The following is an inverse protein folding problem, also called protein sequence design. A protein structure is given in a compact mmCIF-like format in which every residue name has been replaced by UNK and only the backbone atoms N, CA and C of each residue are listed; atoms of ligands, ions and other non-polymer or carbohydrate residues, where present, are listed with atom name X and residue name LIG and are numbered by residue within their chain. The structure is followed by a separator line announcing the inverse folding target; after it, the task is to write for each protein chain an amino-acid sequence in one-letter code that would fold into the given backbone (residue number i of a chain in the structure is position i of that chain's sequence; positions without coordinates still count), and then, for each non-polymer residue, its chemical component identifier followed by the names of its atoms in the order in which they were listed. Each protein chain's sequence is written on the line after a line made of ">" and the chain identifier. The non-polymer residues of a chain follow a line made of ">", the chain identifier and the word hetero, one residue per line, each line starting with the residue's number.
data_IF_614798905355
#
_entry.id   IF_614798905355
#
_cell.length_a   1.000
_cell.length_b   1.000
_cell.length_c   1.000
_cell.angle_alpha   90.00
_cell.angle_beta   90.00
_cell.angle_gamma   90.00
#
_symmetry.space_group_name_H-M   'P 1'
#
loop_
_entity.id
_entity.type
_entity.pdbx_description
1 polymer ?
#
# COMPACT_ATOMS: atom_id res chain seq x y z
N UNK A 1 16.33 5.53 17.77
CA UNK A 1 16.58 5.09 16.78
C UNK A 1 16.62 6.24 15.63
N UNK A 2 17.78 6.74 14.64
CA UNK A 2 17.79 7.43 13.50
C UNK A 2 17.40 6.26 12.10
N UNK A 3 16.08 7.23 12.38
CA UNK A 3 15.26 6.20 10.82
C UNK A 3 14.70 7.12 10.40
N UNK A 4 15.18 6.62 9.13
CA UNK A 4 14.86 7.03 7.10
C UNK A 4 13.25 5.87 7.06
N UNK A 5 12.26 7.01 6.33
CA UNK A 5 11.24 7.20 5.78
C UNK A 5 11.69 7.15 4.56
N UNK A 6 11.44 5.39 2.99
CA UNK A 6 11.38 6.20 2.04
C UNK A 6 10.11 6.19 1.33
N UNK A 7 9.31 7.54 1.00
CA UNK A 7 8.12 7.55 0.91
C UNK A 7 7.26 8.04 2.26
N UNK A 8 8.42 8.68 3.10
CA UNK A 8 7.49 9.48 4.25
C UNK A 8 6.51 10.13 3.86
N UNK A 9 6.44 11.27 3.09
CA UNK A 9 5.36 11.90 2.79
C UNK A 9 4.25 11.54 2.09
N UNK A 10 3.84 9.98 1.98
CA UNK A 10 3.17 9.03 1.49
C UNK A 10 1.90 8.70 2.32
N UNK A 11 0.50 8.35 2.03
CA UNK A 11 -0.50 7.91 3.37
C UNK A 11 0.40 7.15 4.24
N UNK A 12 0.64 5.97 4.79
CA UNK A 12 1.21 5.21 5.06
C UNK A 12 2.35 6.29 5.85
N UNK A 13 2.81 6.94 4.76
CA UNK A 13 4.69 7.42 5.49
C UNK A 13 3.83 8.14 6.42
N UNK A 14 3.70 9.25 5.98
CA UNK A 14 2.76 10.44 7.51
C UNK A 14 2.63 9.80 8.42
N UNK A 15 1.55 8.92 8.24
CA UNK A 15 1.48 8.15 10.10
C UNK A 15 2.26 7.50 10.39
N UNK A 16 3.12 6.84 9.95
CA UNK A 16 4.22 6.07 10.42
C UNK A 16 5.44 7.44 11.12
N UNK A 17 5.76 8.38 10.07
CA UNK A 17 6.80 9.56 10.50
C UNK A 17 6.01 9.98 11.87
N UNK A 18 4.86 10.52 11.60
CA UNK A 18 4.01 11.08 13.47
C UNK A 18 4.50 9.97 14.55
N UNK A 19 3.92 8.66 14.22
CA UNK A 19 4.49 7.69 14.99
C UNK A 19 5.45 7.37 15.66
N UNK A 20 6.28 7.70 14.46
CA UNK A 20 7.76 7.33 15.18
C UNK A 20 8.47 8.34 15.98
N UNK A 21 7.86 9.82 15.83
CA UNK A 21 8.55 11.03 16.62
C UNK A 21 7.87 10.67 17.96
N UNK A 22 6.52 10.52 18.23
CA UNK A 22 5.76 10.70 19.12
C UNK A 22 6.71 9.37 20.22
N UNK A 23 7.02 8.39 19.72
CA UNK A 23 8.22 7.27 20.25
C UNK A 23 9.06 7.82 20.68
N UNK A 24 9.94 8.84 19.86
CA UNK A 24 10.83 9.70 20.38
C UNK A 24 12.04 9.39 19.52
N UNK A 25 11.67 8.37 18.42
CA UNK A 25 12.63 8.34 17.25
C UNK A 25 13.37 9.39 16.38
N UNK A 26 14.93 9.32 16.04
CA UNK A 26 15.42 11.15 15.10
C UNK A 26 14.32 10.37 14.05
N UNK A 27 13.71 11.12 13.34
CA UNK A 27 12.68 10.46 11.91
C UNK A 27 13.38 11.42 10.78
N UNK A 28 14.09 10.90 9.76
CA UNK A 28 13.87 11.60 8.55
C UNK A 28 12.73 11.33 7.10
N UNK A 29 12.31 11.90 6.33
CA UNK A 29 11.39 11.55 5.65
C UNK A 29 12.18 11.86 3.92
N UNK A 30 12.08 10.92 3.37
CA UNK A 30 12.52 11.03 2.14
C UNK A 30 11.46 10.79 1.10
N UNK A 31 11.33 12.12 0.11
CA UNK A 31 10.50 12.26 -1.02
C UNK A 31 11.07 12.54 -2.04
N UNK A 32 9.99 12.66 -3.06
CA UNK A 32 10.36 13.50 -4.26
C UNK A 32 10.04 14.93 -4.39
N UNK A 33 9.38 15.23 -3.18
CA UNK A 33 8.56 16.83 -3.35
C UNK A 33 8.28 17.24 -1.88
N UNK A 34 8.85 16.64 -0.35
CA UNK A 34 8.53 16.93 1.06
C UNK A 34 8.41 17.95 1.21
N UNK A 35 8.45 19.42 1.27
CA UNK A 35 7.35 20.70 1.20
C UNK A 35 6.16 20.58 0.96
N UNK A 36 5.43 19.81 0.09
CA UNK A 36 4.08 19.33 0.03
C UNK A 36 3.22 18.47 1.01
N UNK A 37 3.70 17.91 1.87
CA UNK A 37 3.79 17.37 3.11
C UNK A 37 3.30 17.73 4.29
N UNK A 38 2.06 17.62 5.29
CA UNK A 38 2.00 18.12 6.52
C UNK A 38 3.13 17.14 7.79
N UNK A 39 4.53 16.77 8.37
CA UNK A 39 4.61 16.52 8.77
C UNK A 39 4.72 17.36 10.38
N UNK A 40 5.28 16.41 11.46
CA UNK A 40 5.38 16.87 12.83
C UNK A 40 6.77 17.49 12.50
N UNK A 41 7.24 18.80 13.17
CA UNK A 41 8.06 19.50 13.36
C UNK A 41 9.71 18.73 13.89
N UNK A 42 9.10 17.41 14.57
CA UNK A 42 10.49 17.08 15.02
C UNK A 42 10.73 16.07 13.57
N UNK A 43 10.03 16.07 12.46
CA UNK A 43 11.05 14.98 11.64
C UNK A 43 11.31 15.55 10.17
N UNK A 44 12.81 15.44 9.82
CA UNK A 44 13.33 15.69 9.12
C UNK A 44 12.81 15.28 7.97
N UNK A 45 13.29 16.30 6.50
CA UNK A 45 12.86 16.13 5.31
C UNK A 45 14.02 15.86 4.23
N UNK A 46 14.22 15.11 2.74
CA UNK A 46 14.75 14.87 2.27
C UNK A 46 14.16 15.00 1.09
N UNK A 47 14.81 16.07 -0.06
CA UNK A 47 14.07 15.84 -1.41
C UNK A 47 14.86 14.64 -2.20
N UNK A 48 14.61 13.77 -2.91
CA UNK A 48 15.25 12.22 -3.39
C UNK A 48 14.04 11.46 -4.32
N UNK A 49 14.54 11.24 -5.58
CA UNK A 49 13.73 10.06 -6.33
C UNK A 49 14.47 8.53 -6.07
N UNK A 50 13.76 7.69 -5.88
CA UNK A 50 14.60 6.31 -5.24
C UNK A 50 14.70 5.78 -7.18
N UNK A 51 14.22 6.46 -8.04
CA UNK A 51 14.87 5.94 -9.42
C UNK A 51 15.84 6.03 -9.73
N UNK A 52 16.72 7.38 -8.84
CA UNK A 52 17.97 7.96 -9.28
C UNK A 52 19.13 7.55 -7.45
N UNK A 53 19.72 7.04 -8.11
CA UNK A 53 20.90 6.58 -6.66
C UNK A 53 21.30 7.46 -6.31
N UNK A 54 21.95 8.61 -6.85
CA UNK A 54 22.89 9.73 -6.24
C UNK A 54 22.14 10.68 -5.76
N UNK A 55 20.80 10.40 -5.88
CA UNK A 55 19.66 11.36 -5.51
C UNK A 55 19.08 11.05 -4.08
N UNK A 56 19.32 9.73 -3.71
CA UNK A 56 18.57 9.13 -2.33
C UNK A 56 19.89 8.57 -1.53
N UNK A 57 21.30 8.75 -2.25
CA UNK A 57 21.75 7.61 -1.34
C UNK A 57 22.58 8.44 0.00
N UNK A 58 22.83 9.79 -0.16
CA UNK A 58 23.45 10.23 1.21
C UNK A 58 22.10 10.58 2.46
N UNK A 59 20.95 10.13 2.20
CA UNK A 59 20.11 10.05 3.11
C UNK A 59 20.30 8.87 3.77
N UNK A 60 21.08 7.78 3.49
CA UNK A 60 20.97 6.68 4.97
C UNK A 60 22.35 6.48 5.55
N UNK A 61 23.40 8.07 5.36
CA UNK A 61 23.97 8.33 6.11
C UNK A 61 23.86 7.91 7.59
N UNK A 62 24.37 7.51 8.64
CA UNK A 62 23.91 7.34 9.93
C UNK A 62 22.45 6.79 10.42
N UNK A 63 21.62 6.27 9.33
CA UNK A 63 20.43 5.65 9.59
C UNK A 63 20.45 4.11 10.16
N UNK A 64 19.85 3.80 11.23
CA UNK A 64 19.90 2.97 12.09
C UNK A 64 19.01 1.82 11.37
N UNK A 65 18.06 2.62 10.93
CA UNK A 65 16.83 1.68 10.46
C UNK A 65 16.13 2.38 9.38
N UNK A 66 15.55 1.76 7.96
CA UNK A 66 14.91 2.43 7.06
C UNK A 66 13.86 1.56 6.35
N UNK A 67 12.67 2.23 6.37
CA UNK A 67 11.47 1.67 5.74
C UNK A 67 11.24 2.13 4.15
N UNK A 68 11.23 1.09 3.90
CA UNK A 68 10.76 1.31 2.12
C UNK A 68 9.19 1.29 2.07
N UNK A 69 8.28 2.04 2.13
CA UNK A 69 7.04 2.75 1.38
C UNK A 69 6.46 2.63 0.34
N UNK A 70 7.52 3.34 -0.48
CA UNK A 70 7.12 3.89 -1.84
C UNK A 70 6.19 2.89 -2.87
N UNK A 71 4.76 3.28 -3.42
CA UNK A 71 4.29 2.17 -4.39
C UNK A 71 3.43 3.35 -5.22
N UNK A 72 3.37 2.82 -6.29
CA UNK A 72 2.29 3.42 -6.82
C UNK A 72 0.90 2.51 -7.10
N UNK A 73 -0.52 2.88 -6.70
CA UNK A 73 -1.54 2.61 -6.81
C UNK A 73 -1.69 1.25 -8.26
N UNK A 74 -2.15 0.49 -7.38
CA UNK A 74 -2.73 -0.79 -8.18
C UNK A 74 -4.13 -0.17 -9.02
N UNK A 75 -4.91 0.61 -8.44
CA UNK A 75 -5.75 0.59 -8.77
C UNK A 75 -5.98 1.49 -10.30
N UNK A 76 -5.00 2.11 -10.59
CA UNK A 76 -4.92 2.81 -11.76
C UNK A 76 -3.55 2.54 -12.21
N UNK A 77 -3.74 2.81 -14.06
CA UNK A 77 -2.49 2.86 -14.57
C UNK A 77 -1.34 3.54 -14.33
N UNK A 78 -0.46 3.36 -14.05
CA UNK A 78 0.59 4.69 -13.84
C UNK A 78 0.84 5.48 -14.95
N UNK A 79 0.86 7.10 -15.05
CA UNK A 79 1.52 7.70 -15.84
C UNK A 79 2.75 7.45 -16.17
N UNK A 80 3.21 7.19 -17.71
CA UNK A 80 4.38 5.93 -18.28
C UNK A 80 4.33 5.31 -18.22
N UNK A 81 2.77 4.36 -17.75
CA UNK A 81 2.54 2.72 -18.33
C UNK A 81 2.86 2.29 -17.51
N UNK A 82 2.86 0.74 -17.78
CA UNK A 82 2.73 -0.19 -16.65
C UNK A 82 4.42 -0.21 -15.76
N UNK A 83 5.16 -0.38 -17.45
CA UNK A 83 6.70 -0.39 -16.55
C UNK A 83 7.59 0.59 -15.36
N UNK A 84 6.21 1.67 -15.26
CA UNK A 84 6.54 2.03 -13.93
C UNK A 84 6.74 1.49 -12.38
N UNK A 85 6.20 0.14 -12.56
CA UNK A 85 5.58 -0.16 -11.36
C UNK A 85 7.27 -1.05 -11.71
N UNK A 86 7.66 -1.53 -12.13
CA UNK A 86 9.31 -2.06 -12.08
C UNK A 86 10.33 -1.38 -11.45
N UNK A 87 9.97 0.12 -12.12
CA UNK A 87 11.22 1.10 -12.29
C UNK A 87 10.98 1.42 -10.94
N UNK A 88 9.96 1.91 -10.12
CA UNK A 88 9.49 2.30 -9.11
C UNK A 88 9.67 1.14 -7.57
N UNK A 89 9.03 0.45 -7.72
CA UNK A 89 8.97 -0.91 -7.14
C UNK A 89 10.58 -1.67 -6.97
N UNK A 90 10.81 -2.37 -8.43
CA UNK A 90 11.75 -2.93 -7.93
C UNK A 90 13.51 -2.10 -8.10
N UNK A 91 13.51 -1.28 -9.02
CA UNK A 91 14.64 -0.43 -9.09
C UNK A 91 14.54 0.91 -7.78
N UNK A 92 13.83 1.14 -7.77
CA UNK A 92 13.73 1.78 -6.48
C UNK A 92 14.39 0.86 -4.73
N UNK A 93 14.04 -0.37 -4.57
CA UNK A 93 14.03 -1.09 -3.77
C UNK A 93 15.67 -1.66 -3.89
N UNK A 94 15.85 -2.10 -5.76
CA UNK A 94 17.56 -1.89 -5.18
C UNK A 94 18.32 -1.06 -4.94
N UNK A 95 17.95 0.44 -5.26
CA UNK A 95 18.70 1.55 -4.79
C UNK A 95 19.12 1.70 -3.63
N UNK A 96 17.80 1.26 -3.06
CA UNK A 96 17.51 1.84 -1.62
C UNK A 96 18.25 0.33 -0.50
N UNK A 97 18.03 -0.64 -1.07
CA UNK A 97 18.84 -2.07 -0.59
C UNK A 97 20.65 -1.29 -0.44
N UNK A 98 20.92 -0.99 -1.66
CA UNK A 98 22.22 -1.05 -2.42
C UNK A 98 22.86 0.22 -0.93
N UNK A 99 22.31 1.13 -0.85
CA UNK A 99 22.26 2.28 -0.19
C UNK A 99 22.77 2.08 1.59
N UNK A 100 21.51 1.00 1.92
CA UNK A 100 21.24 0.79 3.44
C UNK A 100 22.76 -0.13 3.33
N UNK A 101 23.17 -1.19 2.40
CA UNK A 101 24.10 -1.90 3.33
C UNK A 101 25.33 -1.27 2.76
N UNK A 102 25.59 -0.31 1.86
CA UNK A 102 26.92 0.63 2.15
C UNK A 102 27.06 1.99 2.74
N UNK A 103 26.11 2.09 3.59
CA UNK A 103 26.11 2.47 4.61
C UNK A 103 25.73 1.94 6.26
N UNK A 104 25.74 0.54 6.22
CA UNK A 104 25.62 0.09 7.18
C UNK A 104 24.56 0.20 8.11
N UNK A 105 23.30 0.45 7.76
CA UNK A 105 21.94 0.10 7.98
C UNK A 105 21.49 -1.33 8.60
N UNK A 106 21.49 -1.04 9.71
CA UNK A 106 21.15 -3.19 10.20
C UNK A 106 19.58 -3.14 9.66
N UNK A 107 18.52 -2.27 10.02
CA UNK A 107 17.07 -2.89 9.86
C UNK A 107 16.77 -2.24 8.76
N UNK A 108 15.80 -3.14 7.76
CA UNK A 108 15.12 -2.77 6.53
C UNK A 108 13.74 -3.29 6.45
N UNK A 109 12.90 -2.50 6.46
CA UNK A 109 11.45 -2.99 6.21
C UNK A 109 11.29 -2.50 5.35
N UNK A 110 10.37 -3.50 4.55
CA UNK A 110 10.19 -3.36 3.22
C UNK A 110 8.32 -3.66 3.08
N UNK A 111 7.42 -2.19 2.97
CA UNK A 111 6.48 -2.77 2.55
C UNK A 111 5.73 -3.13 1.20
N UNK A 112 5.35 -4.75 0.94
CA UNK A 112 5.24 -4.85 0.12
C UNK A 112 3.50 -4.96 -0.34
N UNK A 113 3.15 -6.22 -0.59
CA UNK A 113 1.26 -6.59 -0.78
C UNK A 113 1.21 -7.93 -0.93
N UNK A 114 -0.08 -8.12 -0.33
CA UNK A 114 -0.65 -9.24 -0.62
C UNK A 114 -0.41 -9.84 -1.68
N UNK A 115 0.25 -11.26 -2.18
CA UNK A 115 0.19 -11.99 -3.46
C UNK A 115 1.24 -11.52 -4.34
N UNK A 116 2.23 -10.86 -3.20
CA UNK A 116 3.83 -10.27 -4.10
C UNK A 116 4.53 -11.62 -4.79
N UNK A 117 4.46 -11.91 -6.02
CA UNK A 117 5.27 -13.17 -6.69
C UNK A 117 6.04 -12.44 -7.46
N UNK A 118 7.24 -13.11 -8.02
CA UNK A 118 7.64 -12.36 -9.17
C UNK A 118 7.13 -13.50 -10.33
N UNK A 119 6.50 -14.11 -10.84
CA UNK A 119 6.07 -14.44 -11.56
C UNK A 119 4.68 -14.60 -12.01
N UNK A 120 3.78 -13.57 -11.14
CA UNK A 120 2.36 -13.01 -10.72
C UNK A 120 2.16 -12.12 -11.98
N UNK A 121 0.77 -12.06 -11.88
CA UNK A 121 -0.39 -12.06 -13.50
C UNK A 121 -0.17 -10.78 -13.59
N UNK A 122 0.04 -9.59 -12.68
CA UNK A 122 0.13 -8.13 -12.80
C UNK A 122 1.28 -7.57 -13.06
N UNK A 123 2.13 -6.28 -13.54
CA UNK A 123 3.19 -5.85 -13.51
C UNK A 123 2.98 -5.28 -12.05
N UNK A 124 2.09 -4.90 -11.33
CA UNK A 124 2.46 -4.33 -10.06
C UNK A 124 2.88 -5.78 -9.00
N UNK A 125 2.40 -7.13 -9.08
CA UNK A 125 2.33 -8.32 -8.04
C UNK A 125 3.68 -8.58 -8.49
N UNK A 126 4.49 -8.53 -9.87
CA UNK A 126 5.79 -9.51 -10.37
C UNK A 126 7.22 -8.32 -9.95
N UNK A 127 6.55 -6.75 -9.94
CA UNK A 127 7.61 -5.77 -9.76
C UNK A 127 7.66 -6.09 -8.00
N UNK A 128 6.42 -5.96 -7.11
CA UNK A 128 6.46 -6.03 -5.89
C UNK A 128 7.16 -7.75 -5.20
N UNK A 129 6.82 -8.69 -6.10
CA UNK A 129 7.63 -10.08 -5.57
C UNK A 129 9.24 -10.02 -5.73
N UNK A 130 9.30 -9.60 -7.13
CA UNK A 130 11.13 -9.38 -7.21
C UNK A 130 11.74 -8.03 -6.67
N UNK A 131 11.18 -7.59 -5.85
CA UNK A 131 11.40 -7.03 -4.83
C UNK A 131 11.94 -7.21 -3.42
N UNK A 132 10.93 -8.01 -3.14
CA UNK A 132 11.41 -8.79 -1.97
C UNK A 132 11.89 -9.53 -2.12
N UNK A 133 12.85 -10.52 -3.79
CA UNK A 133 13.88 -11.21 -3.72
C UNK A 133 15.23 -10.15 -3.42
N UNK A 134 15.09 -9.07 -4.33
CA UNK A 134 16.25 -8.08 -3.23
C UNK A 134 16.45 -7.72 -2.15
N UNK A 135 15.36 -7.74 -1.20
CA UNK A 135 15.21 -7.36 -0.04
C UNK A 135 15.84 -8.84 1.15
N UNK A 136 15.06 -9.92 0.34
CA UNK A 136 15.68 -11.30 1.09
C UNK A 136 16.72 -11.70 0.92
N UNK A 137 17.85 -11.39 0.34
CA UNK A 137 19.09 -11.78 -0.70
C UNK A 137 20.23 -10.58 -0.03
N UNK A 138 19.69 -9.41 0.18
CA UNK A 138 20.41 -8.50 1.50
C UNK A 138 21.28 -8.95 2.72
N UNK A 139 22.34 -7.96 2.74
CA UNK A 139 22.71 -8.69 4.15
C UNK A 139 21.99 -7.50 5.17
N UNK A 140 21.24 -7.29 5.60
CA UNK A 140 20.03 -6.57 5.96
C UNK A 140 19.32 -7.57 7.29
N UNK A 141 19.48 -6.87 8.40
CA UNK A 141 18.39 -7.47 9.05
C UNK A 141 16.60 -6.97 8.45
N UNK A 142 16.10 -7.81 7.72
CA UNK A 142 14.91 -7.32 6.96
C UNK A 142 13.59 -8.22 7.46
N UNK A 143 12.36 -7.09 7.47
CA UNK A 143 10.92 -7.43 7.77
C UNK A 143 10.36 -7.22 6.73
N UNK A 144 9.20 -7.99 5.77
CA UNK A 144 8.36 -7.86 5.00
C UNK A 144 6.75 -7.70 5.27
N UNK A 145 6.36 -6.48 5.29
CA UNK A 145 5.17 -6.58 5.69
C UNK A 145 4.28 -6.66 3.97
N UNK A 146 2.92 -7.79 3.78
CA UNK A 146 2.20 -7.80 2.79
C UNK A 146 0.55 -7.39 3.52
N UNK A 147 0.47 -6.18 3.39
CA UNK A 147 -0.85 -5.51 4.03
C UNK A 147 -1.84 -6.06 2.79
N UNK A 148 -2.96 -6.47 3.51
CA UNK A 148 -4.01 -5.84 2.28
C UNK A 148 -4.38 -4.44 2.03
N UNK A 149 -5.43 -4.13 1.59
CA UNK A 149 -6.03 -3.06 1.19
C UNK A 149 -6.05 -2.03 2.98
N UNK A 150 -5.01 -1.08 2.79
CA UNK A 150 -5.02 0.06 3.58
C UNK A 150 -6.29 0.81 3.50
N UNK A 151 -6.79 1.43 4.36
CA UNK A 151 -7.83 2.60 4.54
C UNK A 151 -7.34 3.70 5.91
N UNK A 152 -7.98 4.72 5.39
CA UNK A 152 -7.48 6.17 6.21
C UNK A 152 -8.01 7.42 5.77
N UNK A 153 -7.55 8.41 6.85
CA UNK A 153 -6.77 9.80 6.49
C UNK A 153 -6.19 10.13 5.52
N UNK A 154 -5.93 10.41 4.22
CA UNK A 154 -5.53 10.89 3.08
C UNK A 154 -5.04 9.25 2.60
N UNK A 155 -5.82 7.96 2.45
CA UNK A 155 -5.92 6.84 1.86
C UNK A 155 -6.93 7.11 0.37
N UNK A 156 -6.63 5.95 -0.45
CA UNK A 156 -7.40 6.50 -1.94
C UNK A 156 -8.39 5.13 -1.73
N UNK A 157 -8.45 4.25 -0.61
CA UNK A 157 -9.68 3.27 -1.04
C UNK A 157 -11.12 3.82 -1.19
N UNK A 158 -11.11 4.29 -0.02
CA UNK A 158 -12.72 4.96 -0.03
C UNK A 158 -12.93 5.90 -1.24
N UNK A 159 -12.00 6.87 -1.00
CA UNK A 159 -12.03 7.64 -1.94
C UNK A 159 -12.05 7.29 -3.44
N UNK A 160 -11.72 5.86 -3.95
CA UNK A 160 -11.44 5.26 -5.30
C UNK A 160 -13.09 4.44 -5.88
N UNK A 161 -13.67 4.17 -4.24
CA UNK A 161 -14.99 3.09 -4.71
C UNK A 161 -16.23 4.59 -5.34
N UNK A 162 -15.69 5.79 -4.59
CA UNK A 162 -16.53 6.97 -5.20
C UNK A 162 -16.21 7.12 -6.76
N UNK A 163 -15.14 7.55 -6.61
CA UNK A 163 -14.43 7.88 -7.92
C UNK A 163 -14.65 6.74 -9.00
N UNK A 164 -14.84 5.49 -9.28
CA UNK A 164 -15.23 4.25 -9.92
C UNK A 164 -16.50 4.60 -9.88
N UNK A 165 -17.81 4.69 -9.36
CA UNK A 165 -19.15 5.10 -9.45
C UNK A 165 -19.13 6.14 -9.91
N UNK A 166 -18.67 7.70 -9.69
CA UNK A 166 -18.20 8.70 -10.96
C UNK A 166 -18.26 8.47 -12.03
N UNK A 167 -17.06 7.45 -11.88
CA UNK A 167 -16.59 7.52 -14.08
C UNK A 167 -18.19 6.38 -14.69
N UNK A 168 -18.57 5.36 -13.99
CA UNK A 168 -19.32 4.38 -15.04
C UNK A 168 -20.82 4.95 -14.48
N UNK A 169 -21.12 5.98 -13.52
CA UNK A 169 -22.83 5.84 -13.44
C UNK A 169 -22.87 7.15 -13.05
N UNK A 170 -22.48 8.64 -13.56
CA UNK A 170 -22.10 10.05 -13.09
C UNK A 170 -23.80 10.04 -12.89
N UNK A 171 -24.20 10.95 -11.96
CA UNK A 171 -25.91 11.48 -11.71
C UNK A 171 -26.62 10.37 -11.09
N UNK A 172 -26.52 8.79 -11.40
CA UNK A 172 -27.78 7.78 -10.66
C UNK A 172 -27.52 6.91 -9.89
N UNK A 173 -28.35 6.57 -9.47
CA UNK A 173 -28.15 5.70 -8.06
C UNK A 173 -27.99 4.23 -8.44
N UNK A 174 -26.97 4.01 -9.80
CA UNK A 174 -26.60 3.08 -9.72
C UNK A 174 -24.86 2.68 -9.77
N UNK A 175 -24.49 1.57 -9.18
CA UNK A 175 -23.09 1.35 -9.72
C UNK A 175 -23.10 -0.69 -10.13
N UNK A 176 -22.92 -0.16 -11.33
CA UNK A 176 -21.89 -0.87 -12.46
C UNK A 176 -20.96 -1.88 -11.67
N UNK A 177 -20.78 -2.80 -11.47
CA UNK A 177 -19.89 -3.58 -10.60
C UNK A 177 -19.40 -4.95 -11.50
N UNK A 178 -18.11 -5.26 -11.91
CA UNK A 178 -18.54 -6.64 -12.18
C UNK A 178 -18.37 -8.12 -11.71
N UNK A 179 -19.13 -8.69 -12.18
CA UNK A 179 -20.21 -10.03 -10.98
C UNK A 179 -20.76 -9.32 -9.96
N UNK A 180 -21.19 -7.97 -10.05
CA UNK A 180 -22.13 -7.74 -9.52
C UNK A 180 -21.05 -7.57 -7.77
N UNK A 181 -19.82 -7.02 -7.90
CA UNK A 181 -19.35 -7.14 -6.66
C UNK A 181 -18.41 -8.35 -5.96
N UNK A 182 -19.20 -9.50 -5.95
CA UNK A 182 -19.37 -10.83 -4.85
C UNK A 182 -18.12 -11.33 -4.61
N UNK A 183 -17.44 -11.37 -5.90
CA UNK A 183 -16.25 -12.48 -6.05
C UNK A 183 -14.90 -12.09 -5.17
N UNK A 184 -14.40 -10.81 -5.55
CA UNK A 184 -13.16 -10.40 -5.18
C UNK A 184 -13.14 -10.00 -3.41
N UNK A 185 -12.79 -10.54 -2.46
CA UNK A 185 -12.62 -10.52 -1.03
C UNK A 185 -11.47 -9.88 -1.06
N UNK A 186 -11.42 -8.29 -0.18
CA UNK A 186 -11.00 -7.49 0.78
C UNK A 186 -10.31 -7.91 2.25
N UNK A 187 -9.38 -7.75 2.59
CA UNK A 187 -9.56 -7.87 4.32
C UNK A 187 -8.87 -6.42 4.93
N UNK A 188 -9.82 -4.97 4.62
CA UNK A 188 -8.93 -3.86 5.05
C UNK A 188 -8.67 -3.77 5.93
N UNK A 189 -7.20 -2.92 6.32
CA UNK A 189 -6.72 -2.49 7.48
C UNK A 189 -6.72 -1.09 7.53
N UNK A 190 -7.19 -0.73 8.67
CA UNK A 190 -6.63 0.64 9.18
C UNK A 190 -5.55 1.12 9.54
N UNK A 191 -5.03 2.00 8.11
CA UNK A 191 -3.70 2.82 9.33
C UNK A 191 -2.74 3.16 10.23
N UNK A 192 -4.15 3.31 11.10
CA UNK A 192 -3.62 3.42 12.51
C UNK A 192 -3.52 2.10 13.36
N UNK A 193 -4.29 0.94 12.46
CA UNK A 193 -3.90 -0.51 13.11
C UNK A 193 -2.54 -1.04 12.48
N UNK A 194 -1.95 -0.60 11.67
CA UNK A 194 -0.90 -1.40 11.10
C UNK A 194 0.17 -0.44 10.95
N UNK A 195 0.13 1.01 11.40
CA UNK A 195 1.38 1.60 12.12
C UNK A 195 2.15 1.55 12.98
N UNK A 196 1.26 1.03 14.36
CA UNK A 196 2.02 0.62 15.54
C UNK A 196 3.01 -0.87 15.02
N UNK A 197 2.33 -1.69 14.32
CA UNK A 197 2.91 -3.05 14.06
C UNK A 197 4.33 -2.78 13.32
N UNK A 198 4.19 -1.69 12.23
CA UNK A 198 5.46 -1.74 11.69
C UNK A 198 6.39 -1.22 12.22
N UNK A 199 6.57 -0.01 13.73
CA UNK A 199 7.37 -0.15 14.62
C UNK A 199 7.76 -0.62 15.24
N UNK A 200 6.83 -1.81 15.99
CA UNK A 200 7.07 -2.90 16.57
C UNK A 200 8.75 -3.37 16.13
N UNK A 201 8.07 -3.72 14.61
CA UNK A 201 9.19 -4.00 13.81
C UNK A 201 10.81 -3.97 13.60
N UNK A 202 10.62 -2.85 13.85
CA UNK A 202 12.35 -2.19 14.15
C UNK A 202 13.07 -2.34 15.64
N UNK A 203 11.83 -2.53 16.53
CA UNK A 203 11.69 -2.48 18.11
C UNK A 203 12.59 -4.09 18.51
N UNK A 204 11.77 -4.67 17.79
CA UNK A 204 12.34 -6.06 18.15
C UNK A 204 13.18 -7.25 17.17
N UNK A 205 14.06 -8.12 17.85
CA UNK A 205 14.93 -8.99 16.76
C UNK A 205 14.00 -10.03 16.40
N UNK A 206 13.09 -10.41 17.29
CA UNK A 206 11.84 -11.41 16.34
C UNK A 206 11.03 -11.10 15.15
N UNK A 207 11.22 -10.13 14.49
CA UNK A 207 10.79 -9.87 13.25
C UNK A 207 11.70 -9.59 11.98
N UNK A 208 12.88 -10.28 12.49
CA UNK A 208 14.19 -10.26 11.80
C UNK A 208 14.10 -11.53 10.60
N UNK A 209 14.14 -10.97 9.63
CA UNK A 209 14.21 -12.54 7.97
C UNK A 209 12.14 -12.94 8.27
N UNK A 210 11.38 -11.85 8.76
CA UNK A 210 10.30 -12.17 8.44
C UNK A 210 9.29 -11.81 8.23
N UNK A 211 8.10 -12.19 7.06
CA UNK A 211 7.46 -11.81 6.27
C UNK A 211 5.94 -12.14 6.56
N UNK A 212 5.34 -10.98 6.71
CA UNK A 212 3.87 -11.00 7.56
C UNK A 212 2.88 -10.75 6.12
N UNK A 213 1.87 -11.63 6.50
CA UNK A 213 0.60 -10.92 5.90
C UNK A 213 -0.43 -10.42 6.70
N UNK A 214 -1.14 -9.32 6.51
CA UNK A 214 -1.54 -8.31 7.43
C UNK A 214 -3.12 -7.58 6.82
N UNK A 215 -3.93 -8.38 7.60
CA UNK A 215 -5.38 -8.07 7.36
C UNK A 215 -6.04 -7.86 8.18
N UNK A 216 -7.01 -6.41 8.13
CA UNK A 216 -7.97 -5.80 9.20
C UNK A 216 -9.05 -7.01 9.86
N UNK A 217 -9.79 -6.64 10.73
CA UNK A 217 -11.35 -7.47 11.29
C UNK A 217 -11.62 -8.21 10.12
N UNK A 218 -11.97 -7.97 9.44
CA UNK A 218 -12.65 -8.56 8.26
C UNK A 218 -13.03 -8.41 7.13
N UNK A 219 -13.10 -9.56 6.58
CA UNK A 219 -13.14 -9.77 5.10
C UNK A 219 -14.41 -9.38 4.69
N UNK A 220 -14.42 -8.56 3.25
CA UNK A 220 -15.38 -7.77 2.90
C UNK A 220 -15.21 -7.43 1.05
N UNK A 221 -16.26 -8.32 0.72
CA UNK A 221 -16.27 -8.30 -1.01
C UNK A 221 -16.69 -6.57 -1.08
N UNK A 222 -16.29 -6.58 -2.75
CA UNK A 222 -16.41 -4.90 -3.39
C UNK A 222 -17.76 -4.46 -3.27
N UNK A 223 -18.57 -5.44 -3.33
CA UNK A 223 -19.99 -4.76 -2.61
C UNK A 223 -20.38 -4.38 -1.50
N UNK A 224 -19.57 -5.06 -0.44
CA UNK A 224 -19.60 -4.90 1.12
C UNK A 224 -19.30 -3.34 1.53
N UNK A 225 -17.91 -3.08 0.79
CA UNK A 225 -17.15 -1.71 0.99
C UNK A 225 -18.07 -0.89 0.32
N UNK A 226 -18.53 -0.88 -0.96
CA UNK A 226 -19.59 -0.33 -1.59
C UNK A 226 -21.07 0.19 -0.85
N UNK A 227 -21.41 -0.59 0.10
CA UNK A 227 -22.79 -0.33 0.40
C UNK A 227 -22.05 0.48 2.20
N UNK A 228 -21.35 0.18 2.40
CA UNK A 228 -20.25 0.50 3.57
C UNK A 228 -20.24 2.09 3.88
N UNK A 229 -19.34 2.43 2.27
CA UNK A 229 -19.08 3.39 1.88
C UNK A 229 -20.09 4.44 1.72
N UNK A 230 -21.03 3.72 1.22
CA UNK A 230 -22.51 4.60 0.44
C UNK A 230 -23.39 5.42 1.97
N UNK A 231 -23.60 4.08 2.63
CA UNK A 231 -24.18 3.84 3.97
C UNK A 231 -23.87 5.20 4.55
N UNK A 232 -22.68 5.69 5.00
CA UNK A 232 -21.73 6.26 6.12
C UNK A 232 -22.37 7.66 5.32
N UNK A 233 -22.38 7.64 4.24
CA UNK A 233 -22.81 9.08 3.23
C UNK A 233 -24.34 9.43 4.03
N UNK A 234 -25.42 8.29 4.54
CA UNK A 234 -26.26 8.65 4.22
C UNK A 234 -27.28 8.42 2.80
N UNK A 235 -26.43 7.91 1.71
CA UNK A 235 -27.28 7.61 0.94
C UNK A 235 -27.05 6.25 0.51
N UNK A 236 -27.86 5.55 -1.10
CA UNK A 236 -27.84 4.27 -0.80
C UNK A 236 -27.23 4.55 -2.17
N UNK A 237 -26.63 3.32 -3.16
CA UNK A 237 -26.86 2.69 -4.87
C UNK A 237 -26.97 1.59 -4.81
N UNK A 238 -27.63 0.98 -5.74
CA UNK A 238 -28.14 -0.03 -6.14
C UNK A 238 -27.10 -0.77 -7.12
N UNK A 239 -26.40 -1.57 -6.59
CA UNK A 239 -25.08 -2.62 -7.78
C UNK A 239 -25.90 -3.11 -8.25
N UNK A 240 -25.57 -2.96 -9.87
CA UNK A 240 -25.96 -3.18 -10.98
C UNK A 240 -24.70 -4.46 -10.98
N UNK A 241 -24.92 -5.90 -11.98
CA UNK A 241 -24.02 -7.39 -12.05
C UNK A 241 -23.48 -6.68 -13.47
N UNK A 242 -22.26 -6.14 -13.80
CA UNK A 242 -21.96 -6.56 -14.83
C UNK A 242 -21.02 -7.73 -15.39
N UNK A 243 -21.81 -8.28 -16.79
CA UNK A 243 -21.39 -9.63 -17.08
C UNK A 243 -19.61 -9.52 -17.14
N UNK A 244 -18.58 -10.52 -16.66
CA UNK A 244 -17.33 -10.57 -16.35
C UNK A 244 -16.82 -10.40 -17.80
N UNK A 245 -17.56 -10.92 -18.98
CA UNK A 245 -16.77 -10.73 -20.38
C UNK A 245 -16.75 -9.29 -20.46
N UNK A 246 -18.05 -8.56 -20.70
CA UNK A 246 -18.41 -6.87 -20.56
C UNK A 246 -17.07 -6.24 -20.20
N UNK A 247 -17.35 -6.48 -18.61
CA UNK A 247 -16.35 -5.60 -17.87
C UNK A 247 -14.36 -5.95 -19.03
N UNK A 248 -14.10 -7.21 -18.91
CA UNK A 248 -12.99 -7.68 -19.23
C UNK A 248 -12.97 -6.44 -20.80
N UNK A 249 -13.53 -6.48 -21.69
CA UNK A 249 -13.73 -5.78 -23.06
C UNK A 249 -13.67 -4.42 -22.67
N UNK A 250 -14.64 -3.81 -22.26
CA UNK A 250 -14.57 -2.51 -21.84
C UNK A 250 -13.81 -2.11 -21.16
N UNK A 251 -12.79 -2.25 -20.47
CA UNK A 251 -11.51 -1.61 -19.55
C UNK A 251 -10.54 -2.04 -20.32
N UNK A 252 -10.18 -3.44 -21.14
CA UNK A 252 -9.92 -3.32 -22.20
C UNK A 252 -9.26 -2.13 -23.46
N UNK A 253 -10.98 -1.86 -24.05
CA UNK A 253 -10.70 -0.69 -24.80
C UNK A 253 -10.59 0.71 -23.91
N UNK A 254 -11.24 1.02 -22.94
CA UNK A 254 -11.04 2.16 -22.07
C UNK A 254 -9.91 2.65 -22.26
N UNK A 255 -9.05 1.54 -21.33
CA UNK A 255 -7.66 1.77 -21.28
C UNK A 255 -6.33 1.70 -22.59
N UNK A 256 -6.77 0.93 -23.73
CA UNK A 256 -6.08 1.65 -24.57
C UNK A 256 -6.25 3.61 -25.56
N UNK A 257 -7.55 3.62 -24.79
CA UNK A 257 -8.13 5.49 -25.01
C UNK A 257 -7.37 6.27 -23.90
N UNK A 258 -6.48 5.62 -22.79
CA UNK A 258 -6.15 6.48 -22.29
C UNK A 258 -6.95 6.78 -20.86
N UNK A 259 -7.90 5.88 -20.69
CA UNK A 259 -8.69 5.37 -19.35
C UNK A 259 -7.76 5.18 -18.35
N UNK A 260 -7.37 5.67 -16.91
CA UNK A 260 -6.68 5.10 -15.89
C UNK A 260 -7.22 3.73 -15.67
N UNK A 261 -7.56 3.14 -15.91
CA UNK A 261 -7.91 1.34 -15.96
C UNK A 261 -7.74 0.67 -17.08
N UNK A 262 -7.09 -0.50 -17.18
CA UNK A 262 -6.55 -1.07 -18.07
C UNK A 262 -6.83 -3.16 -17.98
N UNK A 263 -5.94 -4.08 -18.56
CA UNK A 263 -6.19 -5.31 -18.56
C UNK A 263 -5.77 -5.10 -16.91
N UNK A 264 -4.43 -4.93 -16.50
CA UNK A 264 -3.84 -5.31 -14.89
C UNK A 264 -4.56 -5.00 -14.17
N UNK A 265 -5.99 -3.69 -14.41
CA UNK A 265 -6.85 -3.88 -13.22
C UNK A 265 -7.69 -4.50 -12.97
N UNK A 266 -8.44 -5.13 -14.42
CA UNK A 266 -8.87 -6.10 -14.49
C UNK A 266 -8.51 -7.52 -14.09
N UNK A 267 -7.15 -7.89 -14.19
CA UNK A 267 -6.49 -8.92 -13.67
C UNK A 267 -6.56 -8.99 -11.83
N UNK A 268 -6.74 -7.72 -11.15
CA UNK A 268 -6.14 -7.50 -10.26
C UNK A 268 -7.48 -7.80 -9.89
N UNK A 269 -8.96 -7.74 -10.09
CA UNK A 269 -10.17 -8.12 -9.52
C UNK A 269 -10.51 -9.28 -9.30
N UNK A 270 -9.51 -10.17 -9.84
CA UNK A 270 -9.96 -11.63 -9.88
C UNK A 270 -8.81 -12.31 -8.72
N UNK A 271 -8.16 -11.81 -7.54
CA UNK A 271 -7.17 -12.16 -6.52
C UNK A 271 -7.96 -11.39 -5.57
N UNK A 272 -8.12 -12.66 -4.23
CA UNK A 272 -8.59 -12.06 -3.45
C UNK A 272 -7.42 -11.41 -2.77
N UNK A 273 -7.54 -10.24 -2.05
CA UNK A 273 -6.81 -9.60 -1.33
C UNK A 273 -6.98 -9.74 0.30
N UNK A 274 -6.78 -10.75 1.01
CA UNK A 274 -7.20 -11.23 2.19
C UNK A 274 -5.97 -12.33 2.68
N UNK A 275 -5.50 -12.11 3.65
CA UNK A 275 -4.55 -13.07 3.82
C UNK A 275 -4.53 -14.15 3.95
N UNK A 276 -4.03 -15.63 3.34
CA UNK A 276 -4.01 -16.72 4.13
C UNK A 276 -4.19 -17.04 5.39
N UNK A 277 -3.59 -16.15 6.15
CA UNK A 277 -2.90 -16.67 7.78
C UNK A 277 -3.18 -14.89 7.63
N UNK A 278 -3.59 -14.31 8.88
CA UNK A 278 -3.43 -13.22 9.37
C UNK A 278 -2.51 -13.05 10.46
N UNK A 279 -1.57 -12.67 10.46
CA UNK A 279 -0.30 -12.89 10.64
C UNK A 279 -0.03 -11.42 12.21
N UNK A 280 -1.40 -10.86 12.74
CA UNK A 280 -1.69 -9.92 13.61
C UNK A 280 -0.97 -10.26 15.14
N UNK A 281 -1.02 -11.46 15.36
CA UNK A 281 -1.19 -12.06 16.72
C UNK A 281 0.54 -11.97 16.79
N UNK A 282 1.35 -11.99 15.73
CA UNK A 282 3.21 -11.82 16.48
C UNK A 282 3.02 -10.31 16.60
N UNK A 283 2.25 -9.45 16.39
CA UNK A 283 2.06 -8.29 17.40
C UNK A 283 1.48 -8.25 18.03
N UNK A 284 0.73 -9.20 18.71
CA UNK A 284 0.66 -9.29 20.28
C UNK A 284 -1.16 -8.80 19.97
N UNK A 285 -1.65 -8.69 18.83
CA UNK A 285 -3.54 -7.73 18.36
C UNK A 285 -4.00 -8.72 17.99
N UNK A 286 -5.52 -8.46 18.86
CA UNK A 286 -6.45 -9.26 18.48
C UNK A 286 -7.10 -8.86 17.27
N UNK A 287 -7.97 -9.88 16.36
CA UNK A 287 -8.99 -9.42 15.54
C UNK A 287 -10.19 -8.12 15.96
N UNK A 288 -10.45 -8.68 17.04
CA UNK A 288 -11.33 -7.73 17.49
C UNK A 288 -11.21 -6.70 17.97
N UNK A 289 -9.62 -6.02 18.54
CA UNK A 289 -9.09 -5.03 19.02
C UNK A 289 -8.96 -3.91 17.62
N UNK A 290 -9.19 -4.39 16.35
CA UNK A 290 -9.05 -3.70 15.05
C UNK A 290 -10.22 -2.66 14.70
N UNK A 291 -9.90 -1.83 14.15
CA UNK A 291 -11.12 -1.17 13.42
C UNK A 291 -11.51 -1.08 12.42
N UNK A 292 -12.54 -1.69 12.03
CA UNK A 292 -13.57 -1.82 11.08
C UNK A 292 -13.68 -0.83 9.82
N UNK A 293 -13.82 -0.85 9.04
CA UNK A 293 -14.08 0.04 7.44
C UNK A 293 -15.22 0.85 8.47
N UNK A 294 -16.42 -0.18 8.62
CA UNK A 294 -17.72 0.62 9.23
C UNK A 294 -17.45 1.29 10.50
N UNK A 295 -16.89 1.21 11.53
CA UNK A 295 -16.62 2.39 12.51
C UNK A 295 -15.63 3.21 12.18
N UNK A 296 -15.13 3.27 11.15
CA UNK A 296 -14.27 4.41 10.62
C UNK A 296 -14.83 5.43 10.00
N UNK A 297 -15.37 4.74 8.71
CA UNK A 297 -16.56 5.79 8.29
C UNK A 297 -17.58 6.58 9.31
N UNK A 298 -17.89 6.13 10.39
CA UNK A 298 -18.95 6.51 10.99
C UNK A 298 -18.62 7.70 12.29
N UNK A 299 -16.98 7.58 12.39
CA UNK A 299 -16.53 8.46 13.20
C UNK A 299 -15.61 9.21 13.24
#
# INVERSE_FOLDING_TARGET
>A
MDVLVVGGTGFIGQHLCRELDDQGHAVTALSRSPADATLPDGVETVAGDVTEYDSIESAFEGQDAVYFLVALSPLFKPDGGDGMHERIHLGGTENSVQAAEEHGVDRFVQLSALGADPDGDTHYIRAKGRAEQVVTQSSLDWTIFRPSVVFGEGGEFVSFTKRLKGMFAPGVPLYPLPGGGKRTKFQPIWVGDLVPMLVDSIESENHVGETYEIGGPEVLTLRDVTNQVYDAEGSSVSVVPLPMPLAKVGLSVLGSVGFPMGADQYRSLKFDNSPATNDIDMFGVSSSSLTTLSGYLRG
#
